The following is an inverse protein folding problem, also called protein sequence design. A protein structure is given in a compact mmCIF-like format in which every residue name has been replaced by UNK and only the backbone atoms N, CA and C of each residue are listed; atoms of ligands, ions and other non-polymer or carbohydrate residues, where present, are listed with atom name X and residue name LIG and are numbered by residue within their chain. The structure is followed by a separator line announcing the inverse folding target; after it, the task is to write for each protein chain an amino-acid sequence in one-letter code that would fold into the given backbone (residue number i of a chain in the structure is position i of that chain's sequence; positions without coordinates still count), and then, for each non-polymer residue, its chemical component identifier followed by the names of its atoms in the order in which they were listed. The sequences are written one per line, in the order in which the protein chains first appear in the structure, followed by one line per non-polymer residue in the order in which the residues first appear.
data_IF_562631478696
#
_entry.id   IF_562631478696
#
_cell.length_a   1.000
_cell.length_b   1.000
_cell.length_c   1.000
_cell.angle_alpha   90.00
_cell.angle_beta   90.00
_cell.angle_gamma   90.00
#
_symmetry.space_group_name_H-M   'P 1'
#
loop_
_entity.id
_entity.type
_entity.pdbx_description
1 polymer ?
#
# COMPACT_ATOMS: atom_id res chain seq x y z
N UNK A 1 66.36 -21.74 -45.84
CA UNK A 1 65.68 -23.03 -45.24
C UNK A 1 64.46 -22.45 -44.45
N UNK A 2 62.78 -23.33 -44.35
CA UNK A 2 62.28 -24.09 -45.34
C UNK A 2 60.90 -24.12 -45.53
N UNK A 3 60.42 -25.21 -46.62
CA UNK A 3 58.89 -24.69 -47.53
C UNK A 3 58.01 -26.09 -46.78
N UNK A 4 57.01 -25.48 -47.37
CA UNK A 4 55.56 -26.77 -48.27
C UNK A 4 54.64 -26.53 -47.50
N UNK A 5 53.37 -27.13 -47.77
CA UNK A 5 52.48 -27.42 -49.03
C UNK A 5 50.97 -27.47 -48.88
N UNK A 6 50.17 -27.48 -49.70
CA UNK A 6 48.67 -27.75 -49.73
C UNK A 6 47.92 -29.24 -49.82
N UNK A 7 46.80 -28.98 -49.84
CA UNK A 7 45.45 -29.63 -50.55
C UNK A 7 44.51 -29.81 -49.88
N UNK A 8 43.20 -29.70 -50.71
CA UNK A 8 42.01 -29.73 -50.86
C UNK A 8 41.13 -30.32 -52.08
N UNK A 9 39.45 -30.80 -51.48
CA UNK A 9 38.88 -31.49 -52.53
C UNK A 9 37.60 -31.76 -52.36
N UNK A 10 36.35 -31.44 -52.94
CA UNK A 10 34.75 -31.50 -52.90
C UNK A 10 34.10 -32.03 -54.38
N UNK A 11 32.62 -32.36 -54.50
CA UNK A 11 32.11 -32.82 -55.99
C UNK A 11 30.69 -32.36 -55.88
N UNK A 12 29.77 -31.66 -56.89
CA UNK A 12 28.55 -31.24 -57.03
C UNK A 12 27.63 -31.87 -58.28
N UNK A 13 26.05 -30.93 -58.61
CA UNK A 13 25.41 -31.54 -59.77
C UNK A 13 24.31 -30.59 -59.98
N UNK A 14 23.96 -30.47 -61.19
CA UNK A 14 23.26 -29.84 -61.65
C UNK A 14 21.85 -29.35 -62.53
N UNK A 15 21.06 -28.47 -62.48
CA UNK A 15 19.48 -28.32 -63.53
C UNK A 15 19.93 -27.12 -64.38
N UNK A 16 18.93 -26.69 -65.33
CA UNK A 16 18.92 -25.78 -66.56
C UNK A 16 17.67 -25.14 -66.94
N UNK A 17 17.44 -23.60 -67.34
CA UNK A 17 16.55 -22.48 -66.62
C UNK A 17 16.10 -21.98 -68.28
N UNK A 18 14.72 -21.03 -68.48
CA UNK A 18 14.49 -20.38 -69.23
C UNK A 18 14.92 -19.01 -70.33
N UNK A 19 14.30 -18.53 -71.18
CA UNK A 19 15.20 -17.17 -71.76
C UNK A 19 14.34 -16.55 -72.36
N UNK A 20 15.01 -15.25 -72.82
CA UNK A 20 14.60 -14.13 -73.05
C UNK A 20 14.63 -13.73 -74.80
N UNK A 21 13.79 -12.89 -75.03
CA UNK A 21 13.42 -12.76 -77.01
C UNK A 21 13.06 -11.42 -77.42
N UNK A 22 13.59 -10.80 -78.66
CA UNK A 22 13.25 -9.51 -78.98
C UNK A 22 12.35 -9.74 -79.90
N UNK A 23 11.45 -8.68 -79.72
CA UNK A 23 10.42 -9.11 -80.70
C UNK A 23 10.19 -8.01 -81.44
N UNK A 24 9.70 -8.01 -83.03
CA UNK A 24 9.73 -7.25 -83.86
C UNK A 24 8.53 -7.06 -84.78
N UNK A 25 8.01 -6.11 -84.88
CA UNK A 25 6.77 -5.79 -85.54
C UNK A 25 7.20 -5.90 -87.14
N UNK A 26 6.03 -6.11 -87.98
CA UNK A 26 6.27 -5.84 -89.35
C UNK A 26 7.41 -4.63 -89.93
N UNK A 27 7.63 -4.97 -90.74
CA UNK A 27 8.68 -3.98 -91.53
C UNK A 27 7.91 -3.37 -92.54
N UNK A 28 7.82 -1.99 -92.71
CA UNK A 28 6.84 -0.89 -93.53
C UNK A 28 7.99 -0.66 -94.43
N UNK A 29 7.72 -0.85 -95.38
CA UNK A 29 8.25 -0.72 -96.54
C UNK A 29 7.96 0.63 -97.82
N UNK A 30 8.75 1.53 -97.89
CA UNK A 30 7.94 2.55 -98.55
C UNK A 30 8.53 2.99 -99.97
N UNK A 31 8.39 2.92 -101.02
CA UNK A 31 8.63 3.15 -102.46
C UNK A 31 9.43 4.69 -102.06
N UNK A 32 10.96 4.74 -102.28
CA UNK A 32 12.06 6.29 -102.01
C UNK A 32 12.31 6.42 -103.37
N UNK A 33 12.10 5.60 -104.78
CA UNK A 33 12.89 5.93 -105.88
C UNK A 33 12.29 4.81 -107.07
N UNK A 34 11.46 5.63 -107.77
CA UNK A 34 11.49 5.20 -108.82
C UNK A 34 11.34 5.39 -110.12
N UNK A 35 11.82 4.09 -111.26
CA UNK A 35 12.29 4.00 -112.40
C UNK A 35 11.47 2.66 -113.50
N UNK A 36 11.87 3.39 -114.68
CA UNK A 36 11.07 2.37 -115.99
C UNK A 36 11.97 1.52 -116.35
N UNK A 37 11.07 0.25 -117.31
CA UNK A 37 11.97 -1.01 -117.54
C UNK A 37 10.83 -1.36 -118.47
N UNK A 38 11.56 -2.22 -119.35
CA UNK A 38 10.88 -3.02 -120.35
C UNK A 38 11.44 -4.07 -120.37
N UNK A 39 10.50 -5.60 -119.96
CA UNK A 39 10.84 -6.80 -119.87
C UNK A 39 9.83 -7.88 -120.43
N UNK A 40 10.50 -8.44 -122.12
CA UNK A 40 9.55 -8.85 -122.45
C UNK A 40 8.51 -8.66 -123.17
N UNK A 41 8.54 -7.39 -124.18
CA UNK A 41 8.16 -6.97 -124.78
C UNK A 41 6.83 -5.69 -123.90
N UNK A 42 6.97 -6.08 -122.47
CA UNK A 42 5.86 -4.79 -121.84
C UNK A 42 6.43 -3.91 -121.14
N UNK A 43 6.10 -2.35 -121.63
CA UNK A 43 7.25 -1.36 -120.76
C UNK A 43 5.98 -0.77 -119.11
N UNK A 44 6.81 -1.42 -118.54
CA UNK A 44 6.37 -0.95 -117.43
C UNK A 44 6.81 0.66 -116.93
N UNK A 45 5.38 1.54 -116.72
CA UNK A 45 6.21 2.95 -116.92
C UNK A 45 6.31 3.63 -115.75
N UNK A 46 5.96 2.91 -114.72
CA UNK A 46 6.85 3.02 -113.46
C UNK A 46 7.07 2.08 -112.52
N UNK A 47 8.47 1.42 -111.94
CA UNK A 47 8.22 0.61 -111.03
C UNK A 47 8.93 1.03 -109.60
N UNK A 48 8.89 0.35 -108.92
CA UNK A 48 9.94 1.15 -107.78
C UNK A 48 10.99 0.29 -107.59
N UNK A 49 12.25 1.18 -107.86
CA UNK A 49 13.95 0.55 -107.48
C UNK A 49 14.47 0.53 -106.37
N UNK A 50 13.77 1.35 -105.90
CA UNK A 50 14.36 1.46 -104.46
C UNK A 50 13.61 1.83 -103.36
N UNK A 51 13.45 0.65 -102.73
CA UNK A 51 12.73 0.58 -101.24
C UNK A 51 13.53 1.10 -99.56
N UNK A 52 12.55 1.83 -99.34
CA UNK A 52 13.48 1.94 -97.64
C UNK A 52 12.29 1.46 -97.10
N UNK A 53 12.85 0.62 -95.69
CA UNK A 53 11.95 -0.11 -94.81
C UNK A 53 12.01 0.65 -93.34
N UNK A 54 11.45 0.53 -92.87
CA UNK A 54 11.36 0.80 -90.91
C UNK A 54 10.84 -0.49 -90.70
N UNK A 55 11.53 -0.48 -89.41
CA UNK A 55 10.76 -1.71 -88.28
C UNK A 55 11.04 -1.03 -87.02
N UNK A 56 9.75 -1.27 -86.19
CA UNK A 56 9.86 -1.12 -84.80
C UNK A 56 10.25 -2.60 -84.20
N UNK A 57 11.01 -2.87 -83.13
CA UNK A 57 11.62 -3.63 -82.78
C UNK A 57 11.83 -3.80 -80.51
N UNK A 58 10.82 -4.12 -80.42
CA UNK A 58 11.20 -4.32 -79.07
C UNK A 58 11.64 -5.36 -78.05
N UNK A 59 12.16 -4.99 -77.05
CA UNK A 59 13.10 -6.00 -76.43
C UNK A 59 12.20 -6.12 -74.89
N UNK A 60 11.45 -7.29 -74.54
CA UNK A 60 10.46 -7.55 -73.78
C UNK A 60 11.05 -7.70 -72.70
N UNK A 61 12.81 -7.91 -72.14
CA UNK A 61 13.20 -8.15 -71.04
C UNK A 61 15.00 -7.46 -71.43
N UNK A 62 15.23 -6.58 -71.34
CA UNK A 62 16.12 -5.91 -71.54
C UNK A 62 17.58 -6.67 -70.27
N UNK A 63 18.46 -6.85 -70.72
CA UNK A 63 19.37 -7.25 -69.97
C UNK A 63 19.36 -6.23 -68.46
N UNK A 64 19.16 -6.64 -67.75
CA UNK A 64 19.64 -5.03 -66.28
C UNK A 64 20.12 -5.58 -65.23
N UNK A 65 21.51 -5.34 -65.85
CA UNK A 65 22.54 -5.25 -64.72
C UNK A 65 22.56 -4.47 -63.53
N UNK A 66 21.79 -3.88 -63.48
CA UNK A 66 21.34 -2.47 -62.11
C UNK A 66 20.05 -2.68 -61.18
N UNK A 67 19.67 -4.17 -61.50
CA UNK A 67 18.29 -4.56 -60.63
C UNK A 67 18.43 -4.75 -59.45
N UNK A 68 19.56 -5.77 -58.66
CA UNK A 68 19.98 -5.08 -57.62
C UNK A 68 19.77 -3.42 -56.83
N UNK A 69 20.72 -2.87 -57.30
CA UNK A 69 21.16 -1.74 -57.10
C UNK A 69 20.07 -0.92 -57.24
N UNK A 70 18.87 -0.80 -57.97
CA UNK A 70 17.66 -0.06 -58.04
C UNK A 70 16.85 -0.29 -56.82
N UNK A 71 16.54 -1.81 -56.46
CA UNK A 71 15.96 -2.05 -55.71
C UNK A 71 16.17 -1.60 -54.02
N UNK A 72 17.38 -1.04 -53.14
CA UNK A 72 18.12 -0.77 -52.62
C UNK A 72 17.57 0.84 -52.17
N UNK A 73 17.56 0.96 -51.48
CA UNK A 73 17.40 2.39 -50.57
C UNK A 73 18.21 2.99 -50.13
N UNK A 74 19.19 2.65 -50.28
CA UNK A 74 20.30 3.13 -49.89
C UNK A 74 21.37 3.75 -50.82
N UNK A 75 20.76 3.26 -52.49
CA UNK A 75 21.79 3.99 -53.26
C UNK A 75 20.58 4.97 -54.26
N UNK A 76 21.28 5.81 -54.72
CA UNK A 76 20.90 7.41 -55.65
C UNK A 76 21.46 6.81 -56.31
N UNK A 77 20.95 7.42 -57.88
CA UNK A 77 21.25 7.60 -59.15
C UNK A 77 21.74 9.04 -59.27
N UNK A 78 23.46 8.87 -59.45
CA UNK A 78 23.71 10.08 -59.53
C UNK A 78 24.33 10.39 -60.75
N UNK A 79 24.51 9.17 -61.95
CA UNK A 79 24.22 9.91 -63.13
C UNK A 79 23.69 8.87 -64.30
N UNK A 80 23.44 9.45 -65.60
CA UNK A 80 23.05 8.30 -66.65
C UNK A 80 23.86 8.80 -67.79
N UNK A 81 24.05 7.80 -68.53
CA UNK A 81 25.09 8.07 -69.93
C UNK A 81 24.66 7.28 -70.89
N UNK A 82 24.21 7.77 -72.37
CA UNK A 82 24.14 6.58 -73.26
C UNK A 82 25.44 6.20 -73.68
N UNK A 83 26.15 4.83 -74.08
CA UNK A 83 26.92 4.72 -74.13
C UNK A 83 26.67 3.58 -75.80
N UNK A 84 25.10 3.64 -76.02
CA UNK A 84 25.03 3.54 -77.73
C UNK A 84 23.87 4.14 -78.18
N UNK A 85 24.19 4.69 -79.47
CA UNK A 85 23.60 5.67 -79.52
C UNK A 85 23.26 5.69 -80.96
N UNK A 86 22.17 5.20 -82.02
CA UNK A 86 21.60 4.75 -83.32
C UNK A 86 20.35 5.58 -83.54
N UNK A 87 20.50 5.50 -84.63
CA UNK A 87 18.74 6.30 -85.52
C UNK A 87 17.76 7.52 -84.33
N UNK A 88 18.66 8.07 -83.69
CA UNK A 88 18.11 9.22 -82.70
C UNK A 88 17.98 8.58 -81.49
N UNK A 89 17.87 7.15 -81.19
CA UNK A 89 17.74 6.80 -79.88
C UNK A 89 18.88 6.23 -79.09
N UNK A 90 18.70 6.23 -77.57
CA UNK A 90 19.64 5.46 -77.41
C UNK A 90 19.31 3.71 -76.55
N UNK A 91 20.18 2.90 -77.02
CA UNK A 91 19.88 1.37 -76.93
C UNK A 91 20.44 0.79 -75.61
N UNK A 92 21.66 1.48 -74.97
CA UNK A 92 22.64 0.77 -73.92
C UNK A 92 22.73 2.14 -72.73
N UNK A 93 22.30 2.01 -71.94
CA UNK A 93 22.59 3.05 -70.61
C UNK A 93 23.73 2.11 -69.72
N UNK A 94 24.35 3.39 -69.07
CA UNK A 94 25.32 3.19 -68.55
C UNK A 94 24.76 4.07 -66.95
N UNK A 95 24.71 3.20 -65.90
CA UNK A 95 24.37 4.03 -64.49
C UNK A 95 25.20 4.07 -63.76
N UNK A 96 25.55 5.23 -62.83
CA UNK A 96 26.45 5.32 -61.75
C UNK A 96 25.10 5.39 -60.42
N UNK A 97 25.27 4.95 -59.34
CA UNK A 97 25.04 5.30 -58.17
C UNK A 97 25.83 5.50 -57.28
N UNK A 98 25.19 6.11 -56.13
CA UNK A 98 25.76 6.81 -55.16
C UNK A 98 25.03 5.70 -54.05
N UNK A 99 25.82 4.90 -52.95
CA UNK A 99 25.14 4.00 -51.88
C UNK A 99 25.77 4.60 -50.62
N UNK A 100 24.56 4.27 -49.60
CA UNK A 100 25.41 5.04 -48.24
C UNK A 100 25.14 3.33 -47.37
N UNK A 101 25.89 2.66 -46.55
CA UNK A 101 26.35 2.20 -45.88
C UNK A 101 25.65 0.91 -46.43
N UNK A 102 25.28 0.15 -48.17
CA UNK A 102 25.22 -0.63 -48.64
C UNK A 102 25.88 -1.87 -48.51
N UNK A 103 25.35 -3.29 -48.02
CA UNK A 103 26.30 -4.04 -48.30
C UNK A 103 25.62 -5.49 -48.73
N UNK A 104 24.79 -5.12 -49.78
CA UNK A 104 24.25 -6.24 -50.19
C UNK A 104 25.34 -6.78 -51.09
N UNK A 105 24.89 -7.84 -51.88
CA UNK A 105 25.15 -8.14 -53.17
C UNK A 105 24.91 -7.43 -54.41
N UNK A 106 25.41 -6.62 -54.55
CA UNK A 106 25.18 -5.67 -56.06
C UNK A 106 25.45 -6.40 -57.40
N UNK A 107 26.38 -7.43 -57.37
CA UNK A 107 26.30 -7.90 -58.62
C UNK A 107 25.43 -8.25 -59.82
N UNK A 108 25.55 -7.94 -61.17
CA UNK A 108 26.47 -7.62 -62.06
C UNK A 108 27.22 -6.66 -61.65
N UNK A 109 26.84 -5.23 -60.86
CA UNK A 109 27.67 -4.04 -60.51
C UNK A 109 28.79 -3.82 -60.51
N UNK A 110 29.90 -2.90 -60.44
CA UNK A 110 31.23 -2.86 -60.52
C UNK A 110 31.44 -1.77 -59.65
N UNK A 111 31.94 -2.08 -58.50
CA UNK A 111 32.34 -0.72 -57.62
C UNK A 111 33.41 0.26 -58.46
N UNK A 112 33.04 1.77 -58.08
CA UNK A 112 33.93 2.62 -58.92
C UNK A 112 34.51 2.62 -58.00
N UNK A 113 34.93 3.48 -56.88
CA UNK A 113 35.41 4.12 -55.64
C UNK A 113 34.28 3.93 -54.22
N UNK A 114 34.76 4.32 -52.74
CA UNK A 114 34.59 4.25 -51.83
C UNK A 114 34.92 5.29 -50.91
N UNK A 115 33.97 5.88 -50.77
CA UNK A 115 34.94 7.51 -49.88
C UNK A 115 33.87 7.55 -48.28
N UNK A 116 35.19 7.68 -47.86
CA UNK A 116 34.58 7.94 -46.18
C UNK A 116 34.52 9.42 -46.13
N UNK A 117 32.70 9.42 -45.88
CA UNK A 117 32.48 10.64 -45.07
C UNK A 117 33.23 10.82 -43.78
N UNK A 118 32.81 12.26 -42.65
CA UNK A 118 33.47 12.23 -41.82
C UNK A 118 32.64 10.78 -40.56
N UNK A 119 33.64 10.64 -39.80
CA UNK A 119 33.09 9.25 -38.78
C UNK A 119 31.96 10.00 -38.20
N UNK A 120 30.95 9.37 -38.14
CA UNK A 120 29.68 9.88 -37.22
C UNK A 120 30.07 8.51 -36.16
N UNK A 121 29.78 9.37 -34.96
CA UNK A 121 29.71 7.92 -33.98
C UNK A 121 28.63 8.54 -33.04
N UNK A 122 27.49 7.25 -32.79
CA UNK A 122 26.48 8.02 -31.97
C UNK A 122 26.77 6.54 -31.01
N UNK A 123 26.27 6.93 -29.71
CA UNK A 123 26.02 5.52 -28.51
C UNK A 123 24.63 5.78 -28.12
N UNK A 124 23.80 4.80 -29.08
CA UNK A 124 22.68 4.43 -28.60
C UNK A 124 22.16 4.24 -27.50
N UNK A 125 21.73 5.32 -26.63
CA UNK A 125 21.74 4.92 -25.41
C UNK A 125 20.08 4.53 -25.23
N UNK A 126 19.62 3.24 -24.74
CA UNK A 126 18.51 2.16 -24.71
C UNK A 126 17.76 2.93 -22.80
N UNK A 127 18.51 3.26 -22.58
CA UNK A 127 18.33 3.09 -20.86
C UNK A 127 17.68 4.66 -20.53
N UNK A 128 17.40 5.33 -21.49
CA UNK A 128 16.41 6.96 -21.33
C UNK A 128 15.56 6.49 -20.67
N UNK A 129 14.46 5.79 -20.22
CA UNK A 129 13.68 5.57 -19.58
C UNK A 129 14.17 5.14 -18.19
N UNK A 130 15.22 4.82 -17.69
CA UNK A 130 15.28 4.46 -16.29
C UNK A 130 16.21 5.75 -16.13
N UNK A 131 17.56 6.37 -16.44
CA UNK A 131 18.43 7.35 -16.75
C UNK A 131 17.35 8.70 -15.95
N UNK A 132 16.28 8.90 -17.11
CA UNK A 132 15.14 10.22 -16.04
C UNK A 132 14.37 9.55 -15.13
N UNK A 133 14.42 8.55 -14.63
CA UNK A 133 13.91 8.42 -13.54
C UNK A 133 14.26 8.42 -12.50
N UNK A 134 13.73 9.27 -11.75
CA UNK A 134 14.16 9.55 -9.79
C UNK A 134 14.11 8.66 -9.29
N UNK A 135 13.56 7.35 -9.25
CA UNK A 135 12.86 6.56 -8.79
C UNK A 135 13.79 5.43 -8.82
N UNK A 136 15.04 5.47 -9.95
CA UNK A 136 15.69 4.36 -10.42
C UNK A 136 17.05 5.03 -10.16
N UNK A 137 17.96 3.55 -9.85
CA UNK A 137 19.37 3.99 -9.36
C UNK A 137 20.15 2.99 -10.01
N UNK A 138 21.38 3.60 -10.78
CA UNK A 138 21.89 2.61 -11.78
C UNK A 138 23.00 1.75 -10.27
N UNK A 139 22.20 0.63 -10.57
CA UNK A 139 23.66 -0.40 -9.93
C UNK A 139 24.22 -0.95 -10.14
N UNK A 140 24.52 -1.34 -11.88
CA UNK A 140 25.27 -1.96 -12.50
C UNK A 140 26.15 -1.58 -13.72
N UNK A 141 27.08 -1.49 -14.32
CA UNK A 141 27.32 -1.71 -15.75
C UNK A 141 28.35 -2.83 -16.05
N UNK A 142 27.88 -3.63 -16.67
CA UNK A 142 28.04 -4.59 -17.62
C UNK A 142 29.10 -4.39 -18.88
N UNK A 143 30.45 -4.78 -19.28
CA UNK A 143 31.02 -4.72 -20.68
C UNK A 143 30.14 -6.35 -21.35
N UNK A 144 29.40 -5.79 -21.62
CA UNK A 144 28.68 -7.17 -22.58
C UNK A 144 29.84 -7.15 -23.99
N UNK A 145 30.30 -6.45 -24.80
CA UNK A 145 31.96 -6.03 -25.70
C UNK A 145 32.46 -6.09 -25.17
N UNK A 146 33.54 -5.88 -25.11
CA UNK A 146 34.59 -4.84 -23.91
C UNK A 146 35.80 -4.52 -25.81
N UNK A 147 36.72 -3.95 -25.30
CA UNK A 147 37.39 -3.66 -26.06
C UNK A 147 38.07 -4.17 -26.92
N UNK A 148 37.99 -3.85 -28.44
CA UNK A 148 37.93 -4.53 -29.43
C UNK A 148 38.31 -3.49 -30.93
N UNK A 149 38.93 -4.25 -31.54
CA UNK A 149 39.34 -3.76 -33.20
C UNK A 149 38.19 -4.14 -34.00
N UNK A 150 37.45 -3.60 -34.78
CA UNK A 150 36.64 -3.59 -35.57
C UNK A 150 36.58 -2.88 -37.01
N UNK A 151 36.64 -3.73 -37.87
CA UNK A 151 36.59 -3.09 -39.39
C UNK A 151 34.99 -2.74 -39.66
N UNK A 152 35.18 -1.96 -40.02
CA UNK A 152 33.69 -1.02 -40.65
C UNK A 152 34.54 -0.58 -42.00
N UNK A 153 33.70 -1.21 -42.75
CA UNK A 153 33.37 -0.68 -44.16
C UNK A 153 35.04 -0.77 -44.52
N UNK A 154 35.82 -1.55 -44.35
CA UNK A 154 37.35 -1.63 -44.64
C UNK A 154 38.37 -0.39 -44.00
N UNK A 155 37.84 0.05 -42.22
CA UNK A 155 38.45 0.44 -42.18
C UNK A 155 38.37 0.15 -40.08
N UNK A 156 39.75 0.18 -39.80
CA UNK A 156 39.74 -0.39 -38.34
C UNK A 156 39.24 0.84 -37.18
N UNK A 157 38.41 0.34 -36.36
CA UNK A 157 37.78 1.12 -35.71
C UNK A 157 38.32 0.47 -34.23
N UNK A 158 39.01 1.16 -33.05
CA UNK A 158 39.19 0.97 -31.91
C UNK A 158 38.15 1.35 -30.89
N UNK A 159 37.64 0.63 -29.54
CA UNK A 159 36.69 1.26 -29.32
C UNK A 159 37.27 0.85 -27.55
N UNK A 160 37.26 1.14 -26.51
CA UNK A 160 37.16 0.25 -25.23
C UNK A 160 35.96 -0.51 -24.56
N UNK A 161 34.80 -0.19 -25.43
CA UNK A 161 33.70 -1.21 -25.29
C UNK A 161 32.68 -0.83 -26.45
N UNK A 162 32.11 -1.99 -27.29
CA UNK A 162 31.13 -1.80 -28.10
C UNK A 162 29.91 -1.98 -27.92
N UNK A 163 29.78 -2.42 -26.65
CA UNK A 163 28.04 -2.70 -26.18
C UNK A 163 28.26 -2.97 -24.62
N UNK A 164 27.51 -2.41 -23.73
CA UNK A 164 27.55 -1.88 -22.33
C UNK A 164 25.82 -2.33 -21.64
N UNK A 165 26.00 -3.22 -20.96
CA UNK A 165 24.57 -3.06 -20.54
C UNK A 165 24.20 -2.69 -19.01
N UNK A 166 23.44 -1.54 -18.98
CA UNK A 166 23.22 -0.97 -17.74
C UNK A 166 22.09 -1.54 -17.04
N UNK A 167 21.93 -2.13 -15.85
CA UNK A 167 21.22 -2.35 -14.59
C UNK A 167 21.01 -1.72 -13.80
N UNK A 168 19.24 -0.89 -13.74
CA UNK A 168 18.98 0.01 -12.64
C UNK A 168 18.27 -1.16 -12.09
N UNK A 169 18.14 -0.91 -10.61
CA UNK A 169 17.07 -0.59 -9.46
C UNK A 169 16.09 0.28 -9.51
N UNK A 170 14.91 0.09 -9.57
CA UNK A 170 14.15 1.03 -9.75
C UNK A 170 13.03 0.75 -8.16
N UNK A 171 12.71 1.67 -7.20
CA UNK A 171 11.53 1.59 -6.70
C UNK A 171 10.20 1.31 -7.86
N UNK A 172 10.16 0.10 -7.62
CA UNK A 172 8.62 0.05 -7.98
C UNK A 172 7.96 0.63 -7.49
N UNK A 173 6.86 1.65 -8.13
CA UNK A 173 5.26 1.96 -7.57
C UNK A 173 4.61 1.01 -7.53
N UNK A 174 4.79 0.09 -6.22
CA UNK A 174 4.07 -1.32 -5.92
C UNK A 174 3.88 -1.59 -4.88
N UNK A 175 3.18 -2.82 -4.42
CA UNK A 175 3.43 -3.18 -2.55
C UNK A 175 4.50 -4.59 -2.70
N UNK A 176 5.19 -3.71 -1.75
CA UNK A 176 6.52 -4.36 -1.54
C UNK A 176 6.15 -5.66 -0.90
N UNK A 177 7.24 -6.39 -0.20
CA UNK A 177 7.09 -7.67 0.51
C UNK A 177 6.38 -7.47 1.59
N UNK A 178 5.03 -8.51 1.73
CA UNK A 178 4.41 -8.86 2.50
C UNK A 178 4.66 -9.10 3.67
N UNK A 179 4.14 -8.94 5.25
CA UNK A 179 4.43 -9.33 6.19
C UNK A 179 2.87 -10.61 6.69
N UNK A 180 2.47 -10.19 5.57
CA UNK A 180 1.20 -11.34 6.05
C UNK A 180 1.17 -12.84 6.12
N UNK A 181 2.85 -13.25 5.72
CA UNK A 181 3.23 -15.03 5.14
C UNK A 181 2.62 -15.67 6.50
N UNK A 182 2.44 -15.31 7.81
CA UNK A 182 1.72 -16.66 8.65
C UNK A 182 0.67 -16.70 8.48
N UNK A 183 -0.34 -15.38 8.00
CA UNK A 183 -1.90 -15.55 8.24
C UNK A 183 -2.10 -16.20 6.72
N UNK A 184 -0.81 -16.21 5.52
CA UNK A 184 -1.36 -16.73 4.46
C UNK A 184 -1.31 -18.28 4.30
N UNK A 185 -0.45 -18.73 5.38
CA UNK A 185 0.00 -19.87 5.23
C UNK A 185 -0.88 -20.58 6.55
N UNK A 186 -2.02 -20.10 7.22
CA UNK A 186 -2.53 -20.74 8.37
C UNK A 186 -3.93 -20.94 7.33
N UNK A 187 -4.02 -22.62 7.49
CA UNK A 187 -5.47 -22.83 6.79
C UNK A 187 -6.42 -22.32 7.80
N UNK A 188 -6.67 -21.80 8.38
CA UNK A 188 -8.08 -21.28 9.65
C UNK A 188 -7.70 -19.82 9.13
N UNK A 189 -7.01 -19.37 8.75
CA UNK A 189 -7.17 -18.05 7.81
C UNK A 189 -7.99 -17.57 6.73
N UNK A 190 -9.02 -16.67 6.41
CA UNK A 190 -9.59 -16.70 5.30
C UNK A 190 -9.74 -14.95 5.49
N UNK A 191 -9.38 -14.12 4.10
CA UNK A 191 -9.02 -13.07 3.85
C UNK A 191 -10.39 -12.20 3.26
N UNK A 192 -10.52 -11.36 4.84
CA UNK A 192 -11.95 -10.65 3.82
C UNK A 192 -12.16 -9.45 2.66
N UNK A 193 -10.78 -8.85 3.36
CA UNK A 193 -10.82 -7.85 2.29
C UNK A 193 -8.98 -6.90 2.22
N UNK A 194 -8.82 -6.01 1.53
CA UNK A 194 -8.05 -5.58 1.93
C UNK A 194 -8.02 -3.40 1.50
N UNK A 195 -7.50 -3.22 2.39
CA UNK A 195 -7.15 -1.21 2.26
C UNK A 195 -6.10 -0.79 1.67
N UNK A 196 -5.75 0.18 0.50
CA UNK A 196 -4.84 0.62 -0.41
C UNK A 196 -4.41 2.20 0.73
N UNK A 197 -3.14 1.91 1.78
CA UNK A 197 -3.18 2.86 2.60
C UNK A 197 -2.66 4.13 2.28
N UNK A 198 -1.19 3.84 0.64
CA UNK A 198 -1.12 4.88 0.21
C UNK A 198 -1.11 4.27 -1.39
N UNK A 199 -1.17 5.29 -2.44
CA UNK A 199 -1.16 5.23 -3.80
C UNK A 199 -0.42 6.59 -4.29
N UNK A 200 0.43 6.10 -5.56
CA UNK A 200 0.71 6.93 -6.53
C UNK A 200 0.60 6.14 -7.39
N UNK A 201 0.54 7.36 -8.77
CA UNK A 201 0.46 7.40 -10.21
C UNK A 201 -0.78 6.27 -10.73
N UNK A 202 -2.03 6.10 -9.60
CA UNK A 202 -2.59 5.25 -9.56
C UNK A 202 -2.37 3.37 -9.06
N UNK A 203 -1.37 3.65 -8.56
CA UNK A 203 -0.99 2.17 -7.94
C UNK A 203 -0.52 2.24 -7.03
N UNK A 204 -1.13 1.37 -6.35
CA UNK A 204 -1.20 1.02 -4.85
C UNK A 204 0.08 1.01 -4.50
N UNK A 205 1.06 1.33 -3.75
CA UNK A 205 2.06 1.44 -3.13
C UNK A 205 2.39 1.09 -1.43
N UNK A 206 1.59 0.62 -0.77
CA UNK A 206 1.04 0.43 0.88
C UNK A 206 -0.37 -0.54 0.50
N UNK A 207 -0.39 -1.87 1.31
CA UNK A 207 -1.68 -2.36 1.26
C UNK A 207 -1.56 -3.32 2.73
N UNK A 208 -2.75 -2.82 3.11
CA UNK A 208 -3.27 -3.47 4.42
C UNK A 208 -4.28 -4.85 4.28
N UNK A 209 -4.40 -5.69 4.83
CA UNK A 209 -4.95 -7.07 4.35
C UNK A 209 -5.12 -7.67 5.82
N UNK A 210 -6.82 -7.98 5.56
CA UNK A 210 -7.92 -7.82 6.66
C UNK A 210 -8.42 -9.68 7.00
N UNK A 211 -7.53 -10.43 7.68
CA UNK A 211 -7.81 -11.92 7.67
C UNK A 211 -8.50 -12.31 8.84
N UNK A 212 -9.33 -13.07 8.35
CA UNK A 212 -10.46 -13.74 9.73
C UNK A 212 -10.05 -15.12 9.51
N UNK A 213 -9.41 -15.31 10.97
CA UNK A 213 -8.69 -16.68 11.35
C UNK A 213 -9.17 -17.05 12.38
N UNK A 214 -9.61 -18.42 12.29
CA UNK A 214 -10.01 -19.33 13.41
C UNK A 214 -11.01 -20.42 12.74
N UNK A 215 -11.71 -21.50 13.62
CA UNK A 215 -12.03 -22.75 13.16
C UNK A 215 -13.40 -22.61 12.99
N UNK A 216 -13.91 -22.96 11.95
CA UNK A 216 -14.93 -22.93 11.45
C UNK A 216 -16.00 -24.13 12.32
N UNK A 217 -15.87 -24.40 13.40
CA UNK A 217 -16.20 -25.55 13.97
C UNK A 217 -16.44 -25.05 15.52
N UNK A 218 -17.43 -24.33 16.01
CA UNK A 218 -17.00 -23.63 17.55
C UNK A 218 -17.81 -25.00 18.41
N UNK A 219 -16.69 -25.86 18.53
CA UNK A 219 -16.44 -27.28 19.90
C UNK A 219 -15.20 -26.34 20.04
N UNK A 220 -15.52 -24.92 21.10
CA UNK A 220 -14.47 -25.37 22.22
C UNK A 220 -14.81 -26.20 23.31
N UNK A 221 -13.64 -27.54 22.66
CA UNK A 221 -13.79 -28.01 23.92
C UNK A 221 -13.32 -27.51 25.24
N UNK A 222 -14.73 -26.99 26.18
CA UNK A 222 -13.87 -26.41 27.32
C UNK A 222 -13.57 -27.29 28.58
N UNK A 223 -12.21 -27.25 28.44
CA UNK A 223 -11.14 -28.13 29.11
C UNK A 223 -10.01 -26.93 29.34
N UNK A 224 -10.62 -25.79 30.23
CA UNK A 224 -9.46 -24.95 30.98
C UNK A 224 -8.63 -25.58 31.65
N UNK A 225 -7.44 -26.93 31.34
CA UNK A 225 -6.65 -27.38 31.89
C UNK A 225 -5.23 -26.87 32.15
N UNK A 226 -4.77 -26.60 32.66
CA UNK A 226 -3.53 -25.68 32.48
C UNK A 226 -2.46 -26.79 31.82
N UNK A 227 -2.14 -26.74 30.61
CA UNK A 227 -0.80 -27.52 29.71
C UNK A 227 0.60 -27.08 30.49
N UNK A 228 1.06 -27.99 30.97
CA UNK A 228 2.51 -28.15 31.63
C UNK A 228 3.17 -28.23 30.58
N UNK A 229 4.35 -27.68 29.56
CA UNK A 229 5.47 -28.16 28.81
C UNK A 229 6.29 -29.18 29.85
N UNK A 230 6.23 -29.75 29.56
CA UNK A 230 7.37 -30.80 29.69
C UNK A 230 8.74 -31.54 29.03
N UNK A 231 9.69 -31.18 29.43
CA UNK A 231 10.65 -31.58 28.95
C UNK A 231 11.64 -32.91 30.37
N UNK A 232 11.23 -34.27 29.56
CA UNK A 232 11.28 -35.21 29.80
C UNK A 232 10.53 -35.22 31.14
N UNK A 233 11.54 -35.94 32.51
CA UNK A 233 10.79 -35.57 34.14
C UNK A 233 10.73 -34.38 34.73
N UNK A 234 11.11 -33.45 33.85
CA UNK A 234 10.85 -31.62 34.16
C UNK A 234 9.75 -31.23 34.02
N UNK A 235 8.27 -30.94 34.29
CA UNK A 235 7.48 -30.48 34.14
C UNK A 235 7.56 -28.29 34.80
N UNK A 236 7.57 -27.68 34.00
CA UNK A 236 7.14 -26.42 34.91
C UNK A 236 5.80 -25.88 34.54
N UNK A 237 4.55 -26.01 34.93
CA UNK A 237 3.64 -25.76 35.30
C UNK A 237 3.33 -23.68 35.17
N UNK A 238 2.97 -23.23 34.41
CA UNK A 238 2.89 -21.51 34.92
C UNK A 238 1.50 -21.43 36.02
N UNK A 239 1.83 -21.28 36.97
CA UNK A 239 0.32 -21.14 38.18
C UNK A 239 0.10 -20.19 37.31
N UNK A 240 -1.70 -20.24 37.22
CA UNK A 240 -2.45 -18.68 37.29
C UNK A 240 -2.35 -17.91 38.27
N UNK A 241 -1.57 -16.62 37.44
CA UNK A 241 -1.63 -15.17 38.32
C UNK A 241 -3.18 -15.15 38.28
N UNK A 242 -3.97 -15.21 39.40
CA UNK A 242 -5.55 -14.38 39.57
C UNK A 242 -4.62 -13.05 39.32
N UNK A 243 -5.04 -12.23 38.31
CA UNK A 243 -4.63 -10.75 38.25
C UNK A 243 -5.88 -10.33 38.92
N UNK A 244 -5.44 -9.67 40.06
CA UNK A 244 -6.59 -8.53 40.61
C UNK A 244 -6.53 -7.20 40.32
N UNK A 245 -5.99 -7.27 39.19
CA UNK A 245 -5.78 -5.47 38.73
C UNK A 245 -6.86 -5.12 37.50
N UNK A 246 -7.68 -6.47 37.15
CA UNK A 246 -8.92 -6.34 36.26
C UNK A 246 -9.93 -5.36 37.32
N UNK A 247 -10.10 -5.86 38.53
CA UNK A 247 -10.80 -5.44 39.42
C UNK A 247 -10.92 -4.05 39.41
N UNK A 248 -9.22 -3.99 40.06
CA UNK A 248 -8.45 -2.80 40.66
C UNK A 248 -8.77 -2.04 39.07
N UNK A 249 -8.64 -1.69 38.27
CA UNK A 249 -8.62 -1.36 36.89
C UNK A 249 -10.45 -0.62 36.63
N UNK A 250 -10.84 -1.53 36.86
CA UNK A 250 -12.53 -1.52 36.95
C UNK A 250 -13.12 -0.73 37.68
N UNK A 251 -12.56 -0.45 38.83
CA UNK A 251 -12.79 0.69 39.69
C UNK A 251 -12.28 1.89 39.90
N UNK A 252 -11.45 2.29 39.03
CA UNK A 252 -10.34 3.07 39.00
C UNK A 252 -11.36 4.12 38.08
N UNK A 253 -11.77 2.99 36.67
CA UNK A 253 -12.81 3.69 35.92
C UNK A 253 -14.12 4.33 36.78
N UNK A 254 -14.28 3.85 37.51
CA UNK A 254 -15.64 4.47 38.13
C UNK A 254 -15.20 5.83 39.42
N UNK A 255 -13.88 5.44 39.91
CA UNK A 255 -13.76 6.73 40.49
C UNK A 255 -13.45 8.29 39.79
N UNK A 256 -13.19 7.76 37.97
CA UNK A 256 -12.91 9.14 37.31
C UNK A 256 -14.27 9.24 36.78
N UNK A 257 -15.13 8.44 36.56
CA UNK A 257 -16.61 8.31 36.15
C UNK A 257 -17.32 9.43 37.00
N UNK A 258 -17.76 9.13 38.53
CA UNK A 258 -17.70 10.13 39.68
C UNK A 258 -17.06 11.29 39.58
N UNK A 259 -15.81 11.60 39.69
CA UNK A 259 -15.44 12.76 39.89
C UNK A 259 -15.84 13.85 38.85
N UNK A 260 -15.81 13.17 37.51
CA UNK A 260 -16.24 13.70 36.55
C UNK A 260 -17.73 14.78 36.44
N UNK A 261 -18.80 13.97 37.41
CA UNK A 261 -19.68 13.80 38.08
C UNK A 261 -20.02 15.07 38.67
N UNK A 262 -19.24 15.11 39.50
CA UNK A 262 -19.23 16.01 40.68
C UNK A 262 -18.20 17.60 40.66
N UNK A 263 -17.54 17.13 39.65
CA UNK A 263 -16.93 18.72 38.60
C UNK A 263 -17.42 19.41 38.15
N UNK A 264 -18.53 18.62 37.29
CA UNK A 264 -19.52 19.07 36.28
C UNK A 264 -20.74 19.79 37.54
N UNK A 265 -20.94 19.39 38.48
CA UNK A 265 -22.08 20.06 39.61
C UNK A 265 -21.43 21.08 40.07
N UNK A 266 -20.36 21.18 40.92
CA UNK A 266 -19.66 22.30 41.81
C UNK A 266 -19.25 23.58 40.92
N UNK A 267 -19.19 23.11 39.21
CA UNK A 267 -19.32 24.68 38.76
C UNK A 267 -17.75 25.57 38.99
N UNK A 268 -17.01 24.33 39.39
CA UNK A 268 -15.77 25.58 39.72
C UNK A 268 -14.78 26.41 38.86
N UNK A 269 -14.72 27.35 39.03
CA UNK A 269 -13.55 28.26 38.18
C UNK A 269 -12.19 27.80 38.51
N UNK A 270 -11.76 27.54 39.43
CA UNK A 270 -10.08 26.71 39.49
C UNK A 270 -10.14 25.44 40.02
N UNK A 271 -9.49 24.72 38.99
CA UNK A 271 -9.30 22.93 39.83
C UNK A 271 -9.30 22.60 40.91
N UNK A 272 -8.73 23.68 41.62
CA UNK A 272 -8.01 23.38 43.21
C UNK A 272 -9.35 23.51 44.17
N UNK A 273 -10.25 24.05 43.71
CA UNK A 273 -11.12 24.18 44.45
C UNK A 273 -12.53 23.45 44.93
N UNK A 274 -12.26 22.27 43.49
CA UNK A 274 -13.51 21.22 43.22
C UNK A 274 -12.99 20.10 44.44
N UNK A 275 -13.84 19.63 45.21
CA UNK A 275 -14.01 18.84 46.34
C UNK A 275 -14.73 17.24 46.03
N UNK A 276 -14.06 16.58 45.71
CA UNK A 276 -14.81 15.29 45.29
C UNK A 276 -15.03 14.29 46.43
N UNK A 277 -15.91 13.64 46.07
CA UNK A 277 -16.31 12.38 47.07
C UNK A 277 -16.67 13.03 48.74
N UNK A 278 -17.25 14.33 48.61
CA UNK A 278 -17.34 15.33 49.77
C UNK A 278 -18.82 14.77 50.87
N UNK A 279 -18.55 14.16 52.17
CA UNK A 279 -19.20 13.78 52.83
C UNK A 279 -19.59 14.56 53.75
N UNK A 280 -21.56 14.39 53.46
CA UNK A 280 -22.92 14.98 55.15
C UNK A 280 -22.49 14.57 55.72
N UNK A 281 -22.77 15.19 57.10
CA UNK A 281 -23.43 14.66 57.89
C UNK A 281 -24.88 14.18 57.98
N UNK A 282 -25.42 13.15 58.24
CA UNK A 282 -26.77 12.83 58.31
C UNK A 282 -27.23 12.02 59.22
N UNK A 283 -28.45 12.48 60.18
CA UNK A 283 -28.76 11.80 61.56
C UNK A 283 -29.82 11.26 61.37
N UNK A 284 -30.21 9.85 62.12
CA UNK A 284 -31.27 9.58 62.31
C UNK A 284 -32.05 9.41 64.03
N UNK A 285 -32.61 8.88 64.33
CA UNK A 285 -33.04 8.99 66.01
C UNK A 285 -33.95 7.84 66.18
N UNK A 286 -33.65 7.09 67.19
CA UNK A 286 -34.40 6.24 67.82
C UNK A 286 -34.93 6.72 69.20
N UNK A 287 -36.25 6.20 69.41
CA UNK A 287 -37.21 6.38 70.52
C UNK A 287 -38.07 4.95 70.84
N UNK A 288 -38.76 4.85 72.05
CA UNK A 288 -39.28 3.74 72.48
C UNK A 288 -40.81 3.65 71.28
N UNK A 289 -41.24 3.16 70.64
CA UNK A 289 -42.23 2.73 69.51
C UNK A 289 -42.09 3.64 68.48
N UNK A 290 -40.53 3.99 68.09
CA UNK A 290 -40.57 4.75 67.23
C UNK A 290 -38.75 4.98 66.30
N UNK A 291 -38.58 4.15 65.05
CA UNK A 291 -37.37 3.95 65.03
C UNK A 291 -37.03 4.63 63.73
N UNK A 292 -36.54 5.92 63.47
CA UNK A 292 -36.57 6.53 62.46
C UNK A 292 -34.58 6.08 61.81
N UNK A 293 -34.45 5.18 62.22
CA UNK A 293 -32.96 4.53 61.12
C UNK A 293 -33.62 2.96 60.67
N UNK A 294 -35.08 3.02 60.73
CA UNK A 294 -35.18 1.49 60.19
C UNK A 294 -36.11 1.84 59.02
N UNK A 295 -37.45 1.01 59.32
CA UNK A 295 -38.57 0.60 58.93
C UNK A 295 -39.64 1.40 59.43
N UNK A 296 -39.66 2.84 59.74
CA UNK A 296 -40.69 3.20 60.78
C UNK A 296 -41.24 2.49 61.61
N UNK A 297 -41.71 2.93 62.65
CA UNK A 297 -42.08 2.43 63.96
C UNK A 297 -43.78 1.83 63.70
N UNK A 298 -43.85 1.06 64.58
CA UNK A 298 -45.13 0.52 64.65
C UNK A 298 -46.47 1.62 65.08
N UNK A 299 -46.49 2.31 65.19
CA UNK A 299 -47.38 3.70 65.39
C UNK A 299 -47.19 4.63 64.09
N UNK A 300 -47.36 4.53 63.37
CA UNK A 300 -48.00 5.92 61.96
C UNK A 300 -47.04 7.13 62.42
N UNK A 301 -45.55 6.94 63.05
CA UNK A 301 -44.97 8.72 63.45
C UNK A 301 -44.48 8.80 62.24
N UNK A 302 -44.58 9.75 61.38
CA UNK A 302 -43.80 10.43 60.04
C UNK A 302 -42.62 10.69 60.93
N UNK A 303 -41.37 10.04 59.87
CA UNK A 303 -39.95 10.11 60.56
C UNK A 303 -39.92 11.31 59.22
N UNK A 304 -38.48 11.97 59.45
CA UNK A 304 -38.18 12.93 58.98
C UNK A 304 -38.03 12.70 57.22
N UNK A 305 -37.87 13.09 56.55
CA UNK A 305 -36.88 12.70 55.42
C UNK A 305 -36.17 12.55 55.04
N UNK A 306 -35.07 13.67 55.56
CA UNK A 306 -33.62 12.74 55.84
C UNK A 306 -33.24 11.38 56.62
N UNK A 307 -34.23 11.15 57.13
CA UNK A 307 -33.95 9.71 58.02
C UNK A 307 -34.26 8.47 57.02
N UNK A 308 -35.57 8.65 56.14
CA UNK A 308 -35.32 7.76 54.83
C UNK A 308 -34.22 7.88 53.91
N UNK A 309 -34.48 9.37 53.43
CA UNK A 309 -32.83 9.20 52.61
C UNK A 309 -31.54 8.50 53.19
N UNK A 310 -31.35 8.80 54.31
CA UNK A 310 -30.46 8.48 54.91
C UNK A 310 -30.34 6.52 55.72
N UNK A 311 -31.43 6.11 55.28
CA UNK A 311 -31.90 4.86 54.95
C UNK A 311 -31.23 4.25 53.95
N UNK A 312 -32.13 5.20 52.96
CA UNK A 312 -31.71 4.43 51.47
C UNK A 312 -30.48 4.33 50.76
N UNK A 313 -29.44 5.64 51.46
CA UNK A 313 -27.80 5.26 51.34
C UNK A 313 -27.23 4.84 52.10
N UNK A 314 -27.86 3.99 53.70
CA UNK A 314 -27.11 2.99 54.21
C UNK A 314 -27.54 1.89 54.04
N UNK A 315 -28.67 1.41 53.06
CA UNK A 315 -28.76 0.26 51.94
C UNK A 315 -27.84 -0.10 50.59
N UNK A 316 -27.89 1.28 50.50
CA UNK A 316 -26.76 1.14 48.96
C UNK A 316 -25.55 1.34 49.77
N UNK A 317 -24.96 1.02 51.07
CA UNK A 317 -23.78 0.91 51.23
C UNK A 317 -23.17 2.50 50.99
N UNK A 318 -23.73 3.84 50.93
CA UNK A 318 -22.48 4.73 50.54
C UNK A 318 -22.59 5.56 51.99
N UNK A 319 -22.82 5.29 53.19
CA UNK A 319 -23.07 5.54 54.63
C UNK A 319 -21.54 5.27 55.85
N UNK A 320 -20.80 5.74 56.37
CA UNK A 320 -19.99 5.59 57.18
C UNK A 320 -20.78 6.12 58.62
N UNK A 321 -20.36 4.97 59.85
CA UNK A 321 -21.23 5.25 61.31
C UNK A 321 -20.09 5.75 62.21
N UNK A 322 -20.56 7.31 63.01
CA UNK A 322 -19.48 7.80 63.26
C UNK A 322 -19.63 7.68 65.08
N UNK A 323 -20.98 7.39 65.02
CA UNK A 323 -21.60 6.78 67.00
C UNK A 323 -22.80 7.35 67.15
N UNK A 324 -22.87 7.68 68.28
CA UNK A 324 -24.45 7.97 68.72
C UNK A 324 -24.01 8.66 70.02
N UNK A 325 -25.22 9.80 70.16
CA UNK A 325 -25.41 10.89 71.04
C UNK A 325 -26.79 10.42 72.08
N UNK A 326 -26.77 10.53 73.04
CA UNK A 326 -28.23 10.87 73.85
C UNK A 326 -28.86 12.41 73.64
N UNK A 327 -29.92 11.95 72.61
CA UNK A 327 -30.95 13.86 72.99
C UNK A 327 -31.78 13.59 74.11
N UNK A 328 -32.39 12.81 74.75
CA UNK A 328 -33.31 12.89 76.05
C UNK A 328 -32.52 11.96 76.74
N UNK A 329 -32.59 12.70 78.15
CA UNK A 329 -32.40 10.91 79.28
C UNK A 329 -33.84 11.43 80.19
N UNK A 330 -34.36 10.08 80.58
CA UNK A 330 -35.02 10.36 82.10
C UNK A 330 -34.71 9.13 82.97
N UNK A 331 -34.54 9.84 84.21
CA UNK A 331 -33.89 8.71 85.13
C UNK A 331 -32.34 8.44 85.20
N UNK A 332 -31.66 9.40 84.48
CA UNK A 332 -30.06 9.24 84.08
C UNK A 332 -29.74 7.97 82.81
N UNK A 333 -31.58 7.28 82.42
CA UNK A 333 -31.22 6.19 81.09
C UNK A 333 -31.63 7.16 80.07
N UNK A 334 -31.03 6.88 78.53
CA UNK A 334 -30.84 7.85 77.42
C UNK A 334 -32.22 7.31 76.54
N UNK A 335 -33.19 7.89 76.82
CA UNK A 335 -34.72 7.53 76.29
C UNK A 335 -34.51 7.81 74.65
N UNK A 336 -33.95 8.49 74.09
CA UNK A 336 -33.74 8.69 72.65
C UNK A 336 -32.19 9.08 72.14
N UNK A 337 -32.22 8.09 71.35
CA UNK A 337 -30.39 7.97 70.75
C UNK A 337 -30.63 8.52 69.03
N UNK A 338 -29.54 9.72 69.01
CA UNK A 338 -29.49 9.82 68.25
C UNK A 338 -28.33 9.29 67.71
N UNK A 339 -28.22 8.71 66.07
CA UNK A 339 -27.08 7.94 65.60
C UNK A 339 -26.48 8.93 64.24
N UNK A 340 -24.96 9.14 64.20
CA UNK A 340 -24.61 10.03 63.34
C UNK A 340 -23.88 9.40 62.36
N UNK A 341 -24.05 9.56 61.06
CA UNK A 341 -23.52 8.99 59.95
C UNK A 341 -22.61 10.15 58.99
N UNK A 342 -21.70 9.61 58.27
CA UNK A 342 -21.27 10.16 57.20
C UNK A 342 -21.66 9.59 55.90
N UNK A 343 -22.49 10.72 55.47
CA UNK A 343 -23.34 10.02 53.97
C UNK A 343 -22.50 10.74 52.34
N UNK A 344 -22.42 10.09 51.96
CA UNK A 344 -21.87 9.81 50.28
C UNK A 344 -22.19 9.76 49.32
N UNK A 345 -22.27 10.31 48.03
CA UNK A 345 -22.84 10.17 47.09
C UNK A 345 -22.93 8.55 46.57
N UNK A 346 -21.96 7.46 46.57
CA UNK A 346 -21.94 6.17 46.41
C UNK A 346 -21.38 5.73 47.42
N UNK A 347 -21.79 3.51 47.17
CA UNK A 347 -20.53 2.96 48.11
C UNK A 347 -19.27 3.41 47.39
N UNK A 348 -18.98 3.32 46.40
CA UNK A 348 -17.28 3.49 46.12
C UNK A 348 -16.95 4.79 47.06
N UNK A 349 -17.49 6.40 47.02
CA UNK A 349 -17.18 7.48 47.61
C UNK A 349 -16.80 6.92 49.15
N UNK A 350 -17.97 6.31 49.65
CA UNK A 350 -17.46 5.89 51.38
C UNK A 350 -16.02 5.41 51.42
N UNK A 351 -15.92 4.57 50.60
CA UNK A 351 -14.99 3.28 50.95
C UNK A 351 -13.53 4.15 50.45
N UNK A 352 -13.34 5.07 49.49
CA UNK A 352 -12.28 5.74 49.12
C UNK A 352 -12.11 6.78 50.19
N UNK A 353 -13.00 7.54 50.75
CA UNK A 353 -12.80 8.43 52.08
C UNK A 353 -11.95 7.60 52.93
N UNK A 354 -12.36 6.57 53.31
CA UNK A 354 -12.40 5.67 54.25
C UNK A 354 -11.16 5.19 54.43
N UNK A 355 -10.28 4.65 53.22
CA UNK A 355 -8.91 4.40 52.56
C UNK A 355 -8.33 5.64 52.72
N UNK A 356 -8.57 6.67 51.77
CA UNK A 356 -7.78 8.01 52.12
C UNK A 356 -7.45 8.36 53.26
N UNK A 357 -8.38 8.36 54.21
CA UNK A 357 -8.09 8.86 55.89
C UNK A 357 -7.38 7.59 56.46
N UNK A 358 -7.22 6.72 55.95
CA UNK A 358 -5.82 5.32 56.75
C UNK A 358 -4.64 6.08 56.22
N UNK A 359 -4.23 6.70 55.20
CA UNK A 359 -3.40 6.68 54.81
C UNK A 359 -2.79 8.23 55.34
N UNK A 360 -3.91 9.29 55.42
CA UNK A 360 -3.39 10.57 56.04
C UNK A 360 -3.92 10.51 57.28
N UNK A 361 -3.79 9.51 57.78
CA UNK A 361 -4.31 9.75 59.43
C UNK A 361 -5.14 10.59 60.06
N UNK A 362 -6.12 10.41 59.39
CA UNK A 362 -7.49 11.27 59.81
C UNK A 362 -8.46 10.61 60.51
N UNK A 363 -8.86 11.12 61.63
CA UNK A 363 -10.04 10.55 62.31
C UNK A 363 -11.45 11.29 61.57
N UNK A 364 -12.27 10.23 62.50
CA UNK A 364 -14.32 10.45 61.83
C UNK A 364 -14.36 11.60 62.97
N UNK A 365 -13.80 12.46 63.68
CA UNK A 365 -14.26 13.24 64.54
C UNK A 365 -15.44 12.80 65.65
N UNK A 366 -16.31 13.25 65.94
CA UNK A 366 -17.32 12.59 66.81
C UNK A 366 -18.50 12.59 66.78
N UNK A 367 -19.49 12.02 66.78
CA UNK A 367 -20.81 12.09 66.28
C UNK A 367 -21.55 13.64 67.15
N UNK A 368 -20.83 14.69 67.09
CA UNK A 368 -21.65 16.00 67.11
C UNK A 368 -20.64 17.33 66.25
N UNK A 369 -19.70 16.35 65.92
CA UNK A 369 -18.59 16.85 64.87
C UNK A 369 -17.87 16.22 64.36
N UNK A 370 -18.59 15.27 63.34
CA UNK A 370 -18.21 14.30 62.50
C UNK A 370 -17.34 14.78 61.33
N UNK A 371 -16.01 14.65 61.28
CA UNK A 371 -15.25 15.05 60.01
C UNK A 371 -15.55 13.84 58.82
N UNK A 372 -16.26 14.39 58.07
CA UNK A 372 -16.85 13.61 56.58
C UNK A 372 -15.78 13.63 55.39
N UNK A 373 -14.97 14.58 55.63
CA UNK A 373 -13.85 14.60 54.92
C UNK A 373 -14.44 14.93 53.38
N UNK A 374 -13.35 14.90 51.82
CA UNK A 374 -13.65 15.50 50.99
C UNK A 374 -12.10 15.07 50.46
N UNK A 375 -12.22 15.02 49.34
CA UNK A 375 -10.16 14.66 48.29
C UNK A 375 -10.85 15.87 46.83
N UNK A 376 -9.14 16.91 47.30
CA UNK A 376 -8.92 17.22 46.32
C UNK A 376 -8.08 16.79 45.43
N UNK A 377 -7.83 17.82 44.17
CA UNK A 377 -6.90 17.19 42.75
C UNK A 377 -5.38 17.00 43.69
N UNK A 378 -4.89 17.75 44.89
CA UNK A 378 -3.59 17.70 44.89
C UNK A 378 -3.67 16.69 45.98
N UNK A 379 -4.75 16.30 46.84
CA UNK A 379 -4.88 15.16 47.75
C UNK A 379 -4.91 13.47 46.77
N UNK A 380 -5.54 13.67 45.69
CA UNK A 380 -4.96 12.52 44.64
C UNK A 380 -3.90 12.39 44.31
N UNK A 381 -3.13 13.62 43.88
CA UNK A 381 -1.92 13.54 43.41
C UNK A 381 -0.98 12.58 44.45
N UNK A 382 -0.85 12.67 45.61
CA UNK A 382 -0.31 12.18 46.52
C UNK A 382 -0.74 11.01 47.66
N UNK A 383 -1.81 10.34 46.98
CA UNK A 383 -2.24 9.38 47.61
C UNK A 383 -2.06 8.14 46.57
N UNK A 384 -1.35 7.00 47.52
CA UNK A 384 -1.24 5.81 47.33
C UNK A 384 -2.20 4.74 47.00
N UNK A 385 -3.14 4.73 45.52
CA UNK A 385 -3.54 4.09 44.95
C UNK A 385 -3.69 2.78 45.71
N UNK A 386 -2.78 2.34 45.17
CA UNK A 386 -2.38 0.72 45.12
C UNK A 386 -2.74 0.24 46.29
N UNK A 387 -2.06 0.76 47.78
CA UNK A 387 -2.45 0.51 49.12
C UNK A 387 -4.24 0.19 49.43
N UNK A 388 -5.13 0.77 48.65
CA UNK A 388 -5.84 1.17 48.89
C UNK A 388 -6.62 -0.56 48.78
N UNK A 389 -7.40 -0.72 49.62
CA UNK A 389 -8.37 -2.11 49.61
C UNK A 389 -10.11 -1.75 49.12
N UNK A 390 -10.15 -1.48 47.80
CA UNK A 390 -11.44 -0.96 47.33
C UNK A 390 -12.14 -2.47 46.72
N UNK A 391 -11.91 -3.68 47.19
CA UNK A 391 -12.68 -4.65 47.66
C UNK A 391 -14.45 -5.06 47.62
N UNK A 392 -14.66 -4.16 48.89
CA UNK A 392 -15.84 -4.09 49.23
C UNK A 392 -17.09 -3.24 48.26
N UNK A 393 -15.96 -2.88 46.86
CA UNK A 393 -17.16 -2.36 46.06
C UNK A 393 -16.89 -3.05 44.81
N UNK A 394 -15.92 -3.73 44.46
CA UNK A 394 -15.48 -4.42 43.40
C UNK A 394 -16.71 -5.60 43.56
N UNK A 395 -17.06 -6.57 44.48
CA UNK A 395 -17.94 -7.46 44.23
C UNK A 395 -19.55 -6.57 43.82
N UNK A 396 -19.75 -5.76 44.17
CA UNK A 396 -21.07 -5.27 43.32
C UNK A 396 -21.33 -4.69 42.04
N UNK A 397 -20.15 -4.10 41.50
CA UNK A 397 -19.04 -3.54 40.02
C UNK A 397 -19.81 -4.93 39.61
N UNK A 398 -19.01 -5.88 39.92
CA UNK A 398 -19.04 -7.19 38.93
C UNK A 398 -19.92 -7.46 39.02
N UNK A 399 -20.80 -7.34 39.68
CA UNK A 399 -22.46 -8.15 39.74
C UNK A 399 -23.27 -7.44 38.66
N UNK A 400 -22.59 -6.03 38.41
CA UNK A 400 -23.83 -5.29 37.81
C UNK A 400 -23.61 -4.72 36.52
N UNK A 401 -22.53 -5.31 36.39
CA UNK A 401 -21.54 -5.50 34.66
C UNK A 401 -22.25 -7.04 34.34
N UNK A 402 -23.14 -6.56 33.34
CA UNK A 402 -23.14 -7.21 32.13
C UNK A 402 -21.68 -7.32 31.09
N UNK A 403 -21.54 -8.04 31.29
CA UNK A 403 -20.25 -8.36 30.32
C UNK A 403 -20.82 -8.32 28.59
N UNK A 404 -21.01 -7.53 28.30
CA UNK A 404 -21.71 -7.12 26.94
C UNK A 404 -21.10 -7.86 26.37
N UNK A 405 -22.58 -9.03 25.76
CA UNK A 405 -22.44 -10.00 24.56
C UNK A 405 -21.59 -9.21 23.32
N UNK A 406 -21.12 -9.43 22.62
CA UNK A 406 -20.60 -9.27 21.40
C UNK A 406 -21.21 -8.47 20.53
N UNK A 407 -22.91 -8.14 20.61
CA UNK A 407 -23.79 -7.37 19.78
C UNK A 407 -23.69 -5.84 20.52
N UNK A 408 -23.60 -6.02 21.75
CA UNK A 408 -23.71 -4.44 22.92
C UNK A 408 -22.37 -4.02 22.82
N UNK A 409 -21.39 -4.41 22.61
CA UNK A 409 -19.91 -3.87 22.47
C UNK A 409 -20.00 -2.63 21.28
N UNK A 410 -20.80 -3.23 19.63
CA UNK A 410 -20.53 -2.92 18.77
C UNK A 410 -21.69 -1.20 18.65
N UNK A 411 -22.60 -1.87 19.24
CA UNK A 411 -23.62 -0.26 19.54
C UNK A 411 -23.19 0.70 20.69
N UNK A 412 -22.25 0.13 21.57
CA UNK A 412 -21.57 1.05 22.56
C UNK A 412 -20.31 2.16 21.65
N UNK A 413 -19.77 1.39 20.82
CA UNK A 413 -18.59 1.77 19.92
C UNK A 413 -19.07 2.99 19.43
N UNK A 414 -20.35 2.50 18.43
CA UNK A 414 -20.87 3.34 17.64
C UNK A 414 -21.49 4.90 18.30
N UNK A 415 -22.67 4.45 19.06
CA UNK A 415 -23.27 5.31 20.00
C UNK A 415 -22.51 6.50 20.88
N UNK A 416 -21.26 6.22 21.28
CA UNK A 416 -20.23 6.68 21.66
C UNK A 416 -19.57 7.80 21.19
N UNK A 417 -18.87 7.27 20.10
CA UNK A 417 -17.88 7.44 18.92
C UNK A 417 -18.53 7.97 17.16
N UNK A 418 -19.49 8.52 17.61
CA UNK A 418 -20.21 8.79 15.99
C UNK A 418 -19.23 9.22 15.03
N UNK A 419 -18.19 9.65 15.40
CA UNK A 419 -17.48 10.76 14.39
C UNK A 419 -15.82 10.38 14.70
N UNK A 420 -15.37 8.77 15.25
CA UNK A 420 -14.27 8.57 15.98
C UNK A 420 -12.78 8.70 14.45
N UNK A 421 -13.41 8.35 13.40
CA UNK A 421 -12.86 8.67 11.98
C UNK A 421 -12.44 9.74 11.54
N UNK A 422 -13.57 10.95 11.87
CA UNK A 422 -13.08 12.87 11.77
C UNK A 422 -12.32 13.18 12.47
N UNK A 423 -12.70 13.13 13.82
CA UNK A 423 -11.47 13.40 15.01
C UNK A 423 -10.15 12.72 15.49
N UNK A 424 -9.87 11.32 15.05
CA UNK A 424 -8.56 11.38 14.75
C UNK A 424 -7.71 11.81 13.65
N UNK A 425 -8.24 12.62 12.40
CA UNK A 425 -7.05 13.03 11.37
C UNK A 425 -6.99 14.86 11.80
N UNK A 426 -8.19 15.33 12.60
CA UNK A 426 -7.82 16.67 12.89
C UNK A 426 -6.62 16.59 14.24
N UNK A 427 -6.53 15.70 14.77
CA UNK A 427 -5.91 15.45 16.14
C UNK A 427 -4.50 15.62 15.33
N UNK A 428 -4.13 14.59 14.58
CA UNK A 428 -3.29 14.31 13.84
C UNK A 428 -2.27 15.92 13.38
N UNK A 429 -3.21 16.54 12.09
CA UNK A 429 -2.82 17.90 11.63
C UNK A 429 -2.14 18.98 12.58
N UNK A 430 -2.85 18.95 13.96
CA UNK A 430 -1.91 20.06 15.09
C UNK A 430 -0.94 19.59 15.93
N UNK A 431 -0.17 18.39 15.41
CA UNK A 431 0.58 18.30 16.47
C UNK A 431 2.02 18.13 15.21
N UNK A 432 1.75 18.72 13.46
CA UNK A 432 2.14 18.40 12.96
C UNK A 432 2.80 20.21 12.47
N UNK A 433 2.97 21.06 13.34
CA UNK A 433 3.16 22.43 13.05
C UNK A 433 4.71 22.76 13.89
#
# INVERSE_FOLDING_TARGET
MSRLILLLFALLFWAAPASAEITCGDAEYSCVETDTASTGGIRLTSYCSREAGTRSCRDSAPLDQCTAVRASVNCTRTDRRCVDYRNGECRQWRLTYSCLNEDDDMSPARLVNTEFGPTQEEIINRCGRFEGNKECELVETITEEGAEVRDINGKDFSRSWWKRKRVYSCLSVGEGETNCGPLESDPTCILQGNTCLAERDGVCTNREYHYRCGVSSGDLETSCEPINVCVGDNCIGVEQETSDDFGRSAAWLNVLAQMQEEYREQAATDPNDVRFFQGTTMTCSKAPGRNCCGTGGLFGGTCPESAAILRDKREAGATHFVGVTCQQKVLGACVKKRYHYCTYNSKFGRVFIEEFKKQVDEGWGTPGSANCGYVTIEDFGNVDIEEMDLSPVFGDIMSDIQVPVSEDLQDFYEDRFPSADSQAQDAFEEMGK
#
